data_IF_274451919505
#
_entry.id   IF_274451919505
#
_cell.length_a   1.000
_cell.length_b   1.000
_cell.length_c   1.000
_cell.angle_alpha   90.00
_cell.angle_beta   90.00
_cell.angle_gamma   90.00
#
_symmetry.space_group_name_H-M   'P 1'
#
loop_
_entity.id
_entity.type
_entity.pdbx_description
1 polymer ?
#
# COMPACT_ATOMS: atom_id res chain seq x y z
N UNK A 1 -15.47 19.40 -6.70
CA UNK A 1 -15.31 20.13 -8.33
C UNK A 1 -14.04 21.02 -8.53
N UNK A 2 -13.90 21.91 -7.80
CA UNK A 2 -13.06 22.81 -8.29
C UNK A 2 -11.27 21.95 -7.58
N UNK A 3 -10.93 21.96 -7.19
CA UNK A 3 -9.78 21.17 -7.03
C UNK A 3 -9.31 20.22 -7.93
N UNK A 4 -10.06 19.36 -8.34
CA UNK A 4 -10.48 18.52 -10.00
C UNK A 4 -9.72 19.15 -10.96
N UNK A 5 -10.28 20.09 -11.71
CA UNK A 5 -10.56 21.27 -12.47
C UNK A 5 -9.48 22.03 -12.47
N UNK A 6 -8.80 22.24 -11.44
CA UNK A 6 -7.44 22.82 -11.38
C UNK A 6 -6.58 22.27 -11.32
N UNK A 7 -6.53 20.61 -11.37
CA UNK A 7 -5.50 20.21 -11.33
C UNK A 7 -4.71 20.24 -12.56
N UNK A 8 -3.24 20.07 -12.11
CA UNK A 8 -2.14 19.74 -13.41
C UNK A 8 -1.78 18.85 -13.48
N UNK A 9 -1.76 17.93 -14.91
CA UNK A 9 -1.15 16.45 -14.90
C UNK A 9 0.13 16.76 -15.06
N UNK A 10 0.55 15.35 -14.55
CA UNK A 10 1.96 15.42 -14.08
C UNK A 10 2.44 14.86 -15.48
N UNK A 11 3.38 14.95 -16.53
CA UNK A 11 3.51 14.44 -17.69
C UNK A 11 5.07 14.04 -18.07
N UNK A 12 5.99 13.98 -16.67
CA UNK A 12 7.10 14.17 -17.68
C UNK A 12 8.29 13.59 -15.61
N UNK A 13 9.51 12.87 -15.84
CA UNK A 13 9.74 12.35 -14.59
C UNK A 13 10.53 13.14 -14.18
N UNK A 14 10.37 14.10 -14.70
CA UNK A 14 11.32 15.78 -13.12
C UNK A 14 9.93 16.11 -12.91
N UNK A 15 8.43 16.20 -13.11
CA UNK A 15 7.47 16.44 -12.06
C UNK A 15 6.69 15.30 -11.43
N UNK A 16 7.41 14.06 -11.72
CA UNK A 16 7.38 12.71 -10.73
C UNK A 16 8.21 13.27 -9.56
N UNK A 17 9.72 13.29 -9.96
CA UNK A 17 10.53 13.69 -8.89
C UNK A 17 10.27 14.94 -8.31
N UNK A 18 9.98 16.20 -8.44
CA UNK A 18 9.28 17.19 -7.39
C UNK A 18 8.49 16.58 -6.62
N UNK A 19 7.36 15.51 -6.98
CA UNK A 19 6.23 15.30 -5.94
C UNK A 19 6.60 14.39 -5.26
N UNK A 20 7.80 13.16 -5.40
CA UNK A 20 8.42 12.46 -4.92
C UNK A 20 9.68 13.50 -3.48
N UNK A 21 9.90 14.07 -3.72
CA UNK A 21 11.47 15.32 -3.31
C UNK A 21 9.81 16.25 -2.21
N UNK A 22 9.31 16.53 -2.97
CA UNK A 22 8.03 17.29 -1.43
C UNK A 22 7.70 16.55 -0.33
N UNK A 23 7.27 15.46 -1.09
CA UNK A 23 6.45 14.43 -0.15
C UNK A 23 7.70 13.58 1.12
N UNK A 24 8.60 13.59 0.42
CA UNK A 24 9.97 12.95 1.18
C UNK A 24 10.59 14.20 2.20
N UNK A 25 9.84 15.14 2.32
CA UNK A 25 10.62 16.50 3.26
C UNK A 25 11.75 16.75 2.61
N UNK A 26 11.56 17.27 0.83
CA UNK A 26 13.05 17.84 0.71
C UNK A 26 13.68 16.63 0.23
N UNK A 27 13.91 15.60 0.46
CA UNK A 27 14.89 14.67 -0.42
C UNK A 27 14.79 14.46 -1.59
N UNK A 28 15.60 14.81 -2.42
CA UNK A 28 15.49 15.07 -3.87
C UNK A 28 16.34 13.46 -4.14
N UNK A 29 17.00 12.82 -3.22
CA UNK A 29 17.46 11.34 -3.50
C UNK A 29 16.28 10.46 -3.81
N UNK A 30 15.59 10.40 -2.79
CA UNK A 30 13.96 9.70 -2.75
C UNK A 30 13.46 10.32 -3.77
N UNK A 31 12.93 11.44 -4.49
CA UNK A 31 12.38 11.95 -5.45
C UNK A 31 12.78 11.18 -6.56
N UNK A 32 14.36 11.17 -6.69
CA UNK A 32 15.09 10.78 -8.19
C UNK A 32 14.91 9.00 -8.47
N UNK A 33 15.03 8.52 -7.52
CA UNK A 33 15.07 7.08 -7.34
C UNK A 33 13.14 6.91 -7.68
N UNK A 34 12.11 6.99 -6.96
CA UNK A 34 10.90 7.18 -7.21
C UNK A 34 10.82 7.18 -8.91
N UNK A 35 11.10 8.54 -9.38
CA UNK A 35 10.85 8.87 -11.34
C UNK A 35 11.98 7.83 -11.85
N UNK A 36 12.92 7.37 -11.46
CA UNK A 36 14.11 6.09 -11.94
C UNK A 36 12.83 4.86 -11.63
N UNK A 37 11.89 4.38 -10.67
CA UNK A 37 11.62 3.44 -10.50
C UNK A 37 10.27 3.36 -11.66
N UNK A 38 9.51 4.53 -11.64
CA UNK A 38 8.46 4.82 -12.48
C UNK A 38 8.62 4.18 -13.76
N UNK A 39 10.10 4.80 -14.44
CA UNK A 39 10.66 4.77 -15.60
C UNK A 39 10.79 3.64 -16.17
N UNK A 40 11.33 2.77 -14.79
CA UNK A 40 11.97 1.01 -15.73
C UNK A 40 10.65 0.33 -15.59
N UNK A 41 9.44 0.88 -14.52
CA UNK A 41 8.23 -0.14 -14.85
C UNK A 41 6.95 0.56 -15.46
N UNK A 42 7.31 1.48 -15.90
CA UNK A 42 5.95 2.64 -15.94
C UNK A 42 4.68 3.28 -15.62
N UNK A 43 4.06 3.84 -15.04
CA UNK A 43 3.36 4.93 -14.63
C UNK A 43 2.54 3.67 -13.95
N UNK A 44 1.94 2.48 -14.47
CA UNK A 44 1.31 1.66 -13.47
C UNK A 44 1.76 0.16 -12.93
N UNK A 45 3.46 0.68 -13.49
CA UNK A 45 4.18 -0.38 -12.70
C UNK A 45 4.20 -0.33 -11.21
N UNK A 46 4.53 -1.89 -10.88
CA UNK A 46 4.77 -2.26 -9.39
C UNK A 46 6.22 -1.81 -8.71
N UNK A 47 5.95 -1.03 -7.69
CA UNK A 47 7.20 -0.34 -6.83
C UNK A 47 6.63 -0.85 -5.35
N UNK A 48 8.10 -1.42 -4.90
CA UNK A 48 8.02 -1.71 -3.59
C UNK A 48 8.76 -1.53 -2.95
N UNK A 49 8.81 -0.91 -1.83
CA UNK A 49 9.82 -0.54 -0.52
C UNK A 49 10.28 -1.44 0.54
N UNK A 50 11.60 -1.84 0.72
CA UNK A 50 11.75 -2.90 1.00
C UNK A 50 13.18 -2.44 1.65
N UNK A 51 13.87 -3.46 3.34
CA UNK A 51 15.09 -2.54 4.01
C UNK A 51 15.92 -3.54 3.30
N UNK A 52 17.19 -2.65 2.87
CA UNK A 52 18.52 -3.22 2.76
C UNK A 52 19.49 -4.06 3.41
N UNK A 53 19.99 -4.66 3.32
CA UNK A 53 21.25 -5.07 4.12
C UNK A 53 22.57 -4.00 4.13
N UNK A 54 22.56 -3.23 3.35
CA UNK A 54 23.59 -2.05 3.49
C UNK A 54 23.45 -0.97 3.83
N UNK A 55 23.89 0.23 3.63
CA UNK A 55 23.84 1.50 3.85
C UNK A 55 23.51 2.15 3.20
N UNK A 56 23.87 1.99 2.00
CA UNK A 56 23.21 2.54 0.13
C UNK A 56 21.82 2.14 0.30
N UNK A 57 21.49 3.02 -0.34
CA UNK A 57 19.67 2.80 -0.98
C UNK A 57 19.65 1.92 -2.38
N UNK A 58 19.17 1.37 -2.84
CA UNK A 58 19.48 0.62 -4.24
C UNK A 58 17.87 0.66 -5.13
N UNK A 59 18.19 0.58 -5.90
CA UNK A 59 16.79 0.26 -7.21
C UNK A 59 16.75 -1.27 -7.88
N UNK A 60 16.51 -2.31 -8.02
CA UNK A 60 16.36 -3.19 -8.46
C UNK A 60 15.05 -3.43 -9.37
N UNK A 61 14.88 -3.68 -10.40
CA UNK A 61 14.02 -4.59 -11.34
C UNK A 61 13.79 -5.83 -11.51
N UNK A 62 12.84 -6.47 -10.85
CA UNK A 62 12.77 -7.92 -10.37
C UNK A 62 11.69 -8.72 -10.83
N UNK A 63 11.60 -9.80 -11.62
CA UNK A 63 10.64 -10.15 -12.10
C UNK A 63 9.61 -10.34 -10.56
N UNK A 64 8.50 -10.11 -10.59
CA UNK A 64 7.06 -10.29 -10.37
C UNK A 64 5.84 -9.33 -11.00
N UNK A 65 4.81 -9.67 -10.39
CA UNK A 65 3.58 -8.91 -11.02
C UNK A 65 2.52 -8.76 -9.00
N UNK A 66 2.05 -7.80 -9.79
CA UNK A 66 1.16 -7.31 -9.01
C UNK A 66 -1.06 -8.06 -9.75
N UNK A 67 -1.53 -8.43 -8.65
CA UNK A 67 -3.16 -8.49 -8.85
C UNK A 67 -3.92 -8.08 -7.91
N UNK A 68 -5.59 -7.52 -8.32
CA UNK A 68 -6.43 -6.54 -7.71
C UNK A 68 -6.94 -7.62 -6.71
N UNK A 69 -6.35 -8.44 -5.93
CA UNK A 69 -6.92 -8.83 -4.64
C UNK A 69 -6.26 -9.47 -3.92
N UNK A 70 -7.06 -8.90 -2.49
CA UNK A 70 -6.47 -8.66 -1.53
C UNK A 70 -6.88 -10.26 -0.77
N UNK A 71 -6.47 -10.15 0.92
CA UNK A 71 -6.47 -11.45 1.82
C UNK A 71 -8.34 -11.47 1.86
N UNK A 72 -8.66 -12.65 1.81
CA UNK A 72 -10.00 -13.15 2.17
C UNK A 72 -10.02 -13.08 3.17
N UNK A 73 -9.45 -12.88 4.55
CA UNK A 73 -9.73 -12.76 6.08
C UNK A 73 -8.66 -11.90 6.65
N UNK A 74 -9.07 -10.29 7.22
CA UNK A 74 -8.24 -9.76 8.17
C UNK A 74 -7.66 -10.70 9.17
N UNK A 75 -7.65 -11.79 9.28
CA UNK A 75 -7.07 -12.29 9.90
C UNK A 75 -5.64 -13.09 9.69
N UNK A 76 -5.46 -13.03 8.02
CA UNK A 76 -3.99 -13.12 7.75
C UNK A 76 -2.95 -12.19 7.57
N UNK A 77 -3.44 -11.00 8.48
CA UNK A 77 -2.94 -9.93 8.99
C UNK A 77 -1.49 -10.12 9.44
N UNK A 78 -0.08 -10.01 9.49
CA UNK A 78 1.00 -10.47 10.00
C UNK A 78 1.70 -8.59 10.45
N UNK A 79 1.42 -7.33 9.70
CA UNK A 79 1.63 -6.26 10.15
C UNK A 79 0.45 -5.36 10.31
N UNK A 80 -0.52 -5.18 11.63
CA UNK A 80 -1.24 -4.82 12.03
C UNK A 80 -1.22 -2.87 11.41
N UNK A 81 -0.78 -2.55 11.83
CA UNK A 81 -0.18 -1.37 11.90
C UNK A 81 -0.77 -0.64 9.98
N UNK A 82 -0.29 -1.42 9.11
CA UNK A 82 -0.20 -1.74 7.36
C UNK A 82 -1.59 -2.48 7.24
N UNK A 83 -1.80 -3.04 7.73
CA UNK A 83 -2.92 -3.49 7.59
C UNK A 83 -2.39 -4.27 6.52
N UNK A 84 -1.17 -5.16 6.48
CA UNK A 84 -0.72 -5.85 5.10
C UNK A 84 -0.74 -7.25 5.81
N UNK A 85 0.26 -8.52 4.82
CA UNK A 85 0.10 -9.64 5.37
C UNK A 85 1.27 -9.97 4.42
N UNK A 86 2.78 -10.34 4.55
CA UNK A 86 4.06 -10.11 4.20
C UNK A 86 4.34 -11.51 4.07
N UNK A 87 5.14 -12.35 3.88
CA UNK A 87 5.17 -13.89 3.58
C UNK A 87 6.82 -14.03 3.24
N UNK A 88 7.65 -14.21 3.56
CA UNK A 88 9.40 -14.58 2.89
C UNK A 88 9.27 -16.13 2.42
N UNK A 89 9.98 -16.18 1.16
CA UNK A 89 10.00 -17.36 0.82
C UNK A 89 9.33 -18.44 0.49
N UNK A 90 7.53 -17.84 0.43
CA UNK A 90 6.61 -18.14 0.58
C UNK A 90 6.43 -19.65 -0.76
N UNK A 91 5.60 -20.59 -0.41
CA UNK A 91 5.03 -21.43 -1.44
C UNK A 91 3.83 -20.77 -1.71
N UNK A 92 3.60 -21.11 -2.85
CA UNK A 92 2.16 -20.87 -3.68
C UNK A 92 1.38 -21.92 -4.36
N UNK A 93 0.14 -21.64 -3.88
CA UNK A 93 -0.64 -23.27 -4.52
C UNK A 93 -1.59 -21.77 -5.33
N UNK A 94 -1.54 -22.57 -6.60
CA UNK A 94 -2.67 -22.05 -7.43
C UNK A 94 -4.05 -23.48 -7.91
N UNK A 95 -4.72 -23.01 -7.59
CA UNK A 95 -5.65 -23.71 -7.42
C UNK A 95 -6.68 -23.19 -8.82
N UNK A 96 -7.44 -23.53 -9.37
CA UNK A 96 -8.74 -23.33 -10.49
C UNK A 96 -9.77 -23.42 -10.05
N UNK A 97 -10.47 -24.34 -8.97
CA UNK A 97 -11.67 -24.32 -8.98
C UNK A 97 -11.90 -23.33 -7.19
N UNK A 98 -13.02 -23.35 -6.57
CA UNK A 98 -13.26 -23.06 -5.15
C UNK A 98 -12.59 -23.94 -4.15
N UNK A 99 -12.01 -23.77 -3.10
CA UNK A 99 -11.79 -24.77 -1.61
C UNK A 99 -13.15 -24.17 -0.37
N UNK A 100 -13.79 -25.35 -0.30
CA UNK A 100 -14.91 -25.52 0.27
C UNK A 100 -14.52 -26.14 1.48
N UNK A 101 -13.37 -27.29 1.62
CA UNK A 101 -12.82 -28.15 2.65
C UNK A 101 -11.47 -28.06 2.22
N UNK A 102 -10.75 -28.64 3.03
CA UNK A 102 -9.23 -28.82 3.24
C UNK A 102 -9.12 -30.22 3.43
N UNK A 103 -9.74 -31.29 3.12
CA UNK A 103 -9.50 -33.06 3.60
C UNK A 103 -8.69 -33.35 2.45
N UNK A 104 -8.91 -33.13 1.43
CA UNK A 104 -8.07 -32.82 -0.05
C UNK A 104 -6.52 -32.50 -0.13
N UNK A 105 -6.58 -31.12 1.00
CA UNK A 105 -5.22 -30.71 1.09
C UNK A 105 -4.10 -31.04 2.00
N UNK A 106 -4.74 -31.82 3.48
CA UNK A 106 -4.41 -32.27 4.18
C UNK A 106 -2.44 -32.80 3.88
N UNK A 107 -2.00 -33.38 3.26
CA UNK A 107 -1.22 -34.09 2.90
C UNK A 107 -0.28 -33.03 2.72
N UNK A 108 -0.74 -32.29 1.96
CA UNK A 108 0.03 -31.04 1.10
C UNK A 108 -0.26 -30.03 2.40
N UNK A 109 -0.37 -29.31 3.60
CA UNK A 109 -0.17 -28.64 4.44
C UNK A 109 0.57 -29.35 5.16
N UNK A 110 0.42 -30.43 5.32
CA UNK A 110 1.51 -31.19 6.26
C UNK A 110 2.92 -31.12 5.94
N UNK A 111 3.22 -31.35 4.39
CA UNK A 111 4.65 -31.14 4.13
C UNK A 111 4.85 -29.83 3.64
N UNK A 112 3.88 -28.66 4.20
CA UNK A 112 4.06 -27.67 3.69
C UNK A 112 4.43 -27.33 5.31
N UNK A 113 3.82 -27.34 6.01
CA UNK A 113 4.51 -27.52 7.79
C UNK A 113 5.80 -27.90 8.26
N UNK A 114 5.95 -29.18 7.74
CA UNK A 114 7.23 -30.01 7.79
C UNK A 114 8.09 -29.21 6.87
N UNK A 115 8.58 -28.36 6.05
CA UNK A 115 9.47 -27.77 5.06
C UNK A 115 9.34 -26.59 5.99
N UNK A 116 8.83 -25.56 6.76
CA UNK A 116 8.49 -24.76 8.03
C UNK A 116 8.76 -23.48 6.62
N UNK A 117 7.67 -23.14 5.77
CA UNK A 117 7.67 -22.43 4.60
C UNK A 117 6.43 -21.86 4.92
N UNK A 118 6.06 -20.21 4.40
CA UNK A 118 4.70 -19.92 4.55
C UNK A 118 4.02 -20.54 3.44
N UNK A 119 2.74 -20.35 3.39
CA UNK A 119 1.70 -21.01 2.22
C UNK A 119 0.91 -19.65 1.97
N UNK A 120 1.21 -19.62 0.38
CA UNK A 120 0.01 -18.30 -0.26
C UNK A 120 -0.55 -19.49 -1.39
N UNK A 121 -1.81 -19.20 -0.85
CA UNK A 121 -3.40 -20.02 -1.87
C UNK A 121 -4.00 -18.78 -2.41
N UNK A 122 -3.89 -19.47 -3.68
CA UNK A 122 -4.53 -18.77 -4.88
C UNK A 122 -5.67 -19.50 -5.88
N UNK A 123 -6.68 -19.17 -5.28
CA UNK A 123 -7.91 -20.12 -6.20
C UNK A 123 -8.90 -19.42 -6.46
N UNK A 124 -9.69 -19.94 -6.99
CA UNK A 124 -11.25 -19.05 -7.62
C UNK A 124 -12.13 -18.39 -6.18
N UNK A 125 -12.21 -19.27 -5.32
CA UNK A 125 -12.53 -18.81 -3.79
C UNK A 125 -11.70 -19.91 -2.75
N UNK A 126 -11.92 -19.37 -1.62
CA UNK A 126 -11.85 -20.03 -0.39
C UNK A 126 -12.65 -19.90 0.91
N UNK A 127 -13.66 -20.70 0.75
CA UNK A 127 -14.97 -20.29 2.09
C UNK A 127 -15.21 -21.15 2.70
N UNK A 128 -16.31 -21.04 3.54
CA UNK A 128 -16.75 -22.38 4.32
C UNK A 128 -15.67 -22.76 5.63
N UNK A 129 -16.03 -23.83 5.40
CA UNK A 129 -14.79 -24.98 6.32
C UNK A 129 -13.30 -24.86 6.31
N UNK A 130 -12.53 -24.55 4.96
CA UNK A 130 -11.23 -24.45 4.68
C UNK A 130 -11.06 -23.44 4.93
N UNK A 131 -12.00 -22.16 5.18
CA UNK A 131 -11.46 -20.59 5.01
C UNK A 131 -11.47 -20.64 6.77
N UNK A 132 -12.41 -20.84 7.63
CA UNK A 132 -11.75 -21.50 8.64
C UNK A 132 -10.96 -21.62 9.94
N UNK A 133 -10.81 -22.71 8.83
CA UNK A 133 -9.48 -23.84 9.45
C UNK A 133 -8.40 -22.85 9.03
N UNK A 134 -7.95 -22.72 7.93
CA UNK A 134 -6.72 -21.84 7.49
C UNK A 134 -6.54 -20.79 8.54
N UNK A 135 -7.54 -20.31 8.97
CA UNK A 135 -7.78 -19.08 9.54
C UNK A 135 -6.88 -19.44 11.61
N UNK A 136 -7.83 -20.61 11.74
CA UNK A 136 -7.70 -20.64 13.02
C UNK A 136 -6.37 -21.54 13.08
N UNK A 137 -5.78 -22.48 12.49
CA UNK A 137 -4.21 -22.70 11.95
C UNK A 137 -3.32 -21.68 12.04
N UNK A 138 -3.57 -20.42 11.25
CA UNK A 138 -3.02 -19.29 11.41
C UNK A 138 -2.85 -18.84 12.83
N UNK A 139 -3.88 -18.76 13.54
CA UNK A 139 -4.17 -17.66 14.87
C UNK A 139 -3.20 -18.83 16.22
N UNK A 140 -3.02 -20.18 15.31
CA UNK A 140 -2.81 -20.91 16.30
C UNK A 140 -1.37 -21.09 16.56
N UNK A 141 -0.53 -20.59 15.20
CA UNK A 141 0.52 -20.51 14.98
C UNK A 141 1.25 -21.72 14.31
N UNK A 142 0.33 -22.75 14.01
CA UNK A 142 0.99 -23.62 13.90
C UNK A 142 0.97 -23.57 11.67
N UNK A 143 0.20 -22.65 11.03
CA UNK A 143 0.67 -22.69 9.46
C UNK A 143 1.19 -20.83 9.23
N UNK A 144 1.93 -20.55 8.66
CA UNK A 144 1.95 -19.32 7.99
C UNK A 144 1.24 -19.31 6.88
N UNK A 145 0.06 -18.66 6.77
CA UNK A 145 -0.79 -18.57 5.38
C UNK A 145 -1.93 -17.32 5.11
N UNK A 146 -1.97 -17.08 4.13
CA UNK A 146 -2.77 -16.06 3.72
C UNK A 146 -3.09 -17.06 2.06
N UNK A 147 -4.97 -16.52 1.92
CA UNK A 147 -5.75 -16.46 0.56
C UNK A 147 -6.23 -15.68 0.19
N UNK A 148 -6.17 -15.77 -1.30
CA UNK A 148 -6.63 -14.91 -1.95
C UNK A 148 -7.55 -15.48 -3.30
N UNK A 149 -8.10 -14.35 -3.74
CA UNK A 149 -9.02 -15.01 -5.01
C UNK A 149 -7.94 -14.84 -6.38
N UNK A 150 -8.39 -15.84 -7.23
CA UNK A 150 -7.92 -15.79 -8.39
C UNK A 150 -8.25 -14.22 -8.88
N UNK A 151 -7.22 -13.70 -10.23
CA UNK A 151 -7.59 -12.49 -10.92
C UNK A 151 -8.44 -12.76 -11.65
N UNK A 152 -9.33 -12.24 -12.20
CA UNK A 152 -10.08 -12.42 -13.41
C UNK A 152 -11.29 -13.60 -13.16
N UNK A 153 -12.02 -13.80 -14.11
CA UNK A 153 -12.88 -14.44 -14.40
C UNK A 153 -12.71 -15.09 -15.70
N UNK A 154 -13.83 -16.81 -15.75
CA UNK A 154 -13.73 -17.71 -16.49
C UNK A 154 -12.29 -17.64 -17.18
N UNK A 155 -12.30 -18.04 -18.42
CA UNK A 155 -11.40 -18.31 -19.42
C UNK A 155 -10.07 -17.11 -18.66
N UNK A 156 -10.18 -16.24 -18.77
CA UNK A 156 -9.06 -14.86 -18.27
C UNK A 156 -8.84 -15.66 -16.65
N UNK A 157 -8.95 -16.01 -15.93
CA UNK A 157 -8.85 -16.37 -14.87
C UNK A 157 -7.72 -17.64 -14.56
N UNK A 158 -8.29 -18.47 -16.00
CA UNK A 158 -7.15 -19.59 -16.06
C UNK A 158 -5.66 -18.82 -16.36
N UNK A 159 -6.00 -18.01 -17.47
CA UNK A 159 -5.10 -17.66 -18.50
C UNK A 159 -3.78 -16.66 -17.01
N UNK A 160 -4.99 -16.50 -16.09
CA UNK A 160 -3.54 -15.35 -15.34
C UNK A 160 -3.19 -15.98 -14.51
N UNK A 161 -4.09 -17.41 -13.90
CA UNK A 161 -3.19 -18.36 -13.23
C UNK A 161 -2.24 -18.92 -13.68
N UNK A 162 -2.34 -19.66 -14.94
CA UNK A 162 -0.98 -19.56 -15.94
C UNK A 162 -0.13 -18.99 -15.89
N UNK A 163 -0.42 -17.41 -15.82
CA UNK A 163 0.78 -16.27 -16.13
C UNK A 163 1.61 -16.56 -14.93
N UNK A 164 1.06 -16.43 -13.50
CA UNK A 164 1.47 -16.88 -12.12
C UNK A 164 2.11 -17.55 -12.03
N UNK A 165 1.58 -19.18 -12.52
CA UNK A 165 2.43 -20.45 -12.69
C UNK A 165 4.13 -20.34 -13.29
N UNK A 166 3.86 -19.88 -14.61
CA UNK A 166 5.29 -19.53 -15.12
C UNK A 166 5.98 -18.70 -14.33
N UNK A 167 5.48 -17.67 -13.93
CA UNK A 167 6.46 -16.37 -13.07
C UNK A 167 6.27 -16.96 -11.63
N UNK A 168 6.44 -17.60 -10.80
CA UNK A 168 6.33 -18.56 -9.69
C UNK A 168 7.21 -19.70 -10.08
N UNK A 169 7.41 -20.38 -10.97
CA UNK A 169 8.12 -21.80 -11.50
C UNK A 169 6.89 -22.99 -11.10
N UNK A 170 5.83 -22.86 -10.30
CA UNK A 170 4.83 -23.56 -9.73
C UNK A 170 3.83 -24.00 -11.21
N UNK A 171 2.77 -24.32 -11.27
CA UNK A 171 2.01 -25.09 -12.15
C UNK A 171 0.59 -25.00 -11.66
N UNK A 172 -0.58 -25.05 -12.09
CA UNK A 172 -2.23 -24.76 -11.83
C UNK A 172 -2.70 -26.16 -11.59
N UNK A 173 -2.87 -25.82 -10.27
CA UNK A 173 -3.41 -27.58 -10.01
C UNK A 173 -5.33 -27.05 -10.59
N UNK A 174 -5.56 -28.37 -11.59
CA UNK A 174 -6.78 -27.92 -12.46
C UNK A 174 -7.11 -29.82 -12.30
N UNK A 175 -8.31 -29.80 -12.20
CA UNK A 175 -8.92 -31.80 -12.42
C UNK A 175 -9.13 -31.91 -14.12
N UNK A 176 -9.62 -30.39 -14.44
CA UNK A 176 -9.54 -30.44 -16.56
C UNK A 176 -8.24 -30.97 -17.39
N UNK A 177 -7.00 -30.71 -16.31
CA UNK A 177 -5.81 -31.28 -16.73
C UNK A 177 -5.01 -32.38 -15.82
N UNK A 178 -6.10 -33.22 -15.54
CA UNK A 178 -5.96 -34.99 -14.56
C UNK A 178 -5.31 -34.23 -13.29
N UNK A 179 -5.04 -33.19 -12.51
CA UNK A 179 -4.28 -33.25 -11.57
C UNK A 179 -4.72 -33.03 -10.62
N UNK A 180 -5.33 -34.01 -9.78
CA UNK A 180 -6.35 -33.99 -8.12
C UNK A 180 -5.29 -33.13 -7.12
N UNK A 181 -6.25 -32.68 -6.37
CA UNK A 181 -5.40 -31.74 -4.94
C UNK A 181 -5.09 -32.67 -4.56
N UNK A 182 -5.58 -33.84 -4.20
CA UNK A 182 -5.04 -35.13 -3.13
C UNK A 182 -3.21 -35.46 -3.98
N UNK A 183 -2.99 -35.41 -4.80
CA UNK A 183 -2.14 -35.68 -5.46
C UNK A 183 -0.62 -34.68 -5.42
N UNK A 184 -0.92 -33.27 -5.35
CA UNK A 184 -0.01 -32.10 -5.33
C UNK A 184 1.02 -32.31 -4.03
N UNK A 185 1.92 -32.24 -4.76
CA UNK A 185 3.69 -32.25 -4.06
C UNK A 185 4.05 -30.36 -3.76
N UNK A 186 4.91 -30.57 -3.05
CA UNK A 186 5.35 -29.31 -2.73
C UNK A 186 6.20 -28.88 -3.88
N UNK A 187 6.51 -29.52 -4.64
CA UNK A 187 7.25 -29.33 -5.99
C UNK A 187 6.32 -28.67 -7.31
N UNK A 188 5.25 -29.29 -7.07
CA UNK A 188 4.09 -28.34 -8.02
C UNK A 188 3.88 -27.03 -7.09
N UNK A 189 4.35 -26.70 -6.17
CA UNK A 189 4.10 -25.31 -6.03
C UNK A 189 4.69 -24.60 -6.67
N UNK A 190 4.57 -23.29 -6.77
CA UNK A 190 5.10 -22.32 -7.20
C UNK A 190 6.07 -21.45 -5.99
N UNK A 191 7.10 -20.77 -6.15
CA UNK A 191 7.80 -19.70 -5.46
C UNK A 191 7.93 -18.58 -5.61
N UNK A 192 8.21 -17.71 -4.42
CA UNK A 192 8.77 -15.92 -4.75
C UNK A 192 9.86 -15.84 -3.47
N UNK A 193 10.47 -15.15 -3.79
CA UNK A 193 11.65 -14.62 -2.66
C UNK A 193 10.51 -13.57 -1.22
N UNK A 194 9.12 -12.93 -1.86
CA UNK A 194 8.29 -11.88 -0.69
C UNK A 194 6.95 -12.31 -1.80
N UNK A 195 6.28 -11.90 -0.37
CA UNK A 195 4.64 -11.67 -1.44
C UNK A 195 4.04 -11.01 -0.29
N UNK A 196 3.24 -9.58 -0.53
CA UNK A 196 2.65 -8.76 -0.28
C UNK A 196 1.60 -8.81 -0.51
N UNK A 197 0.51 -8.88 0.69
CA UNK A 197 -1.09 -8.88 0.49
C UNK A 197 -1.76 -8.01 1.20
N UNK A 198 -2.48 -7.02 0.83
CA UNK A 198 -3.22 -5.71 1.13
C UNK A 198 -4.97 -6.06 1.18
N UNK A 199 -5.68 -5.50 1.82
CA UNK A 199 -6.21 -5.56 1.66
C UNK A 199 -7.31 -5.89 -0.10
N UNK A 200 -6.38 -5.23 -0.89
CA UNK A 200 -7.03 -5.03 -2.63
C UNK A 200 -6.15 -5.26 -3.59
N UNK A 201 -5.34 -5.94 -3.11
CA UNK A 201 -4.07 -6.15 -3.86
C UNK A 201 -3.06 -7.23 -3.26
N UNK A 202 -2.59 -8.23 -4.36
CA UNK A 202 -1.34 -9.18 -4.03
C UNK A 202 -0.35 -8.58 -4.95
N UNK A 203 1.15 -8.55 -4.05
CA UNK A 203 2.40 -8.47 -4.97
C UNK A 203 2.84 -9.58 -4.78
N UNK A 204 3.76 -10.27 -5.83
CA UNK A 204 4.49 -10.91 -6.18
C UNK A 204 5.70 -10.73 -6.25
N UNK A 205 6.65 -10.64 -6.15
CA UNK A 205 8.25 -10.12 -6.07
C UNK A 205 9.25 -11.65 -5.93
N UNK A 206 10.04 -10.98 -7.29
CA UNK A 206 11.76 -12.13 -7.33
C UNK A 206 10.62 -13.60 -7.30
N UNK A 207 9.69 -13.90 -8.34
CA UNK A 207 8.68 -15.10 -8.96
C UNK A 207 10.15 -16.02 -9.06
N UNK A 208 9.95 -17.58 -8.71
CA UNK A 208 11.10 -18.49 -9.15
C UNK A 208 10.77 -18.82 -10.68
N UNK A 209 10.05 -18.93 -11.21
CA UNK A 209 10.12 -19.34 -12.69
C UNK A 209 11.54 -18.49 -13.61
N UNK A 210 11.48 -19.43 -14.75
CA UNK A 210 12.62 -19.34 -15.76
C UNK A 210 12.39 -18.21 -16.43
N UNK A 211 13.39 -17.22 -16.32
CA UNK A 211 13.51 -15.43 -17.48
C UNK A 211 12.69 -16.29 -18.68
N UNK A 212 13.21 -17.58 -19.19
CA UNK A 212 13.04 -17.98 -20.38
C UNK A 212 11.48 -18.28 -20.64
N UNK A 213 11.20 -18.71 -19.80
CA UNK A 213 9.45 -18.99 -20.06
C UNK A 213 8.97 -17.69 -19.56
N UNK A 214 9.00 -16.78 -19.01
CA UNK A 214 8.39 -15.39 -18.86
C UNK A 214 8.64 -14.76 -20.17
N UNK A 215 9.43 -14.39 -20.94
CA UNK A 215 10.03 -14.05 -21.90
C UNK A 215 9.03 -14.67 -23.40
N UNK A 216 9.01 -16.03 -23.25
CA UNK A 216 8.14 -16.56 -24.38
C UNK A 216 6.76 -16.67 -24.26
N UNK A 217 6.24 -16.56 -22.51
CA UNK A 217 5.03 -16.10 -22.22
C UNK A 217 4.68 -14.89 -22.77
N UNK A 218 5.64 -13.60 -22.24
CA UNK A 218 5.07 -12.23 -22.88
C UNK A 218 5.19 -12.36 -24.24
N UNK A 219 5.66 -13.27 -25.18
CA UNK A 219 5.84 -13.36 -26.95
C UNK A 219 4.52 -13.64 -27.32
N UNK A 220 3.68 -15.02 -26.48
CA UNK A 220 2.50 -15.63 -26.59
C UNK A 220 1.12 -14.71 -26.28
N UNK A 221 1.92 -13.74 -25.40
CA UNK A 221 0.61 -12.62 -25.28
C UNK A 221 0.55 -11.65 -26.36
N UNK A 222 2.04 -11.11 -26.68
CA UNK A 222 2.01 -10.51 -27.89
C UNK A 222 1.28 -10.26 -29.40
N UNK A 223 1.23 -12.12 -29.67
CA UNK A 223 0.88 -12.49 -30.73
C UNK A 223 -0.42 -12.60 -30.35
N UNK A 224 -1.23 -12.73 -29.62
CA UNK A 224 -2.79 -12.97 -29.15
C UNK A 224 -3.13 -11.36 -29.05
N UNK A 225 -2.67 -10.18 -29.15
CA UNK A 225 -2.87 -8.96 -28.77
C UNK A 225 -2.56 -8.80 -30.38
N UNK A 226 -2.29 -9.13 -31.22
CA UNK A 226 -1.95 -8.82 -33.15
C UNK A 226 -3.02 -9.31 -33.43
N UNK A 227 -3.36 -10.73 -33.12
CA UNK A 227 -4.60 -11.90 -33.82
C UNK A 227 -5.91 -11.27 -33.16
N UNK A 228 -6.11 -10.75 -32.44
CA UNK A 228 -7.70 -10.53 -31.69
C UNK A 228 -8.41 -9.52 -32.78
N UNK A 229 -9.58 -9.59 -32.75
CA UNK A 229 -10.17 -8.46 -33.46
C UNK A 229 -11.07 -7.79 -32.51
N UNK A 230 -11.44 -8.10 -31.19
CA UNK A 230 -11.85 -7.37 -30.25
C UNK A 230 -10.97 -6.47 -29.77
N UNK A 231 -11.16 -4.72 -29.98
CA UNK A 231 -10.56 -4.01 -28.85
C UNK A 231 -10.71 -4.20 -27.66
N UNK A 232 -11.64 -5.12 -26.78
CA UNK A 232 -11.54 -5.66 -25.56
C UNK A 232 -10.83 -6.26 -24.60
N UNK A 233 -11.03 -7.38 -25.83
CA UNK A 233 -9.77 -8.55 -25.73
C UNK A 233 -8.17 -8.00 -25.62
N UNK A 234 -8.05 -7.08 -26.47
CA UNK A 234 -6.98 -6.39 -27.19
C UNK A 234 -6.13 -5.55 -25.74
N UNK A 235 -7.36 -4.67 -25.18
CA UNK A 235 -7.28 -4.14 -24.03
C UNK A 235 -6.83 -4.92 -22.90
N UNK A 236 -7.52 -5.92 -22.72
CA UNK A 236 -7.37 -6.91 -21.37
C UNK A 236 -6.33 -7.36 -21.76
N UNK A 237 -5.65 -8.17 -23.07
CA UNK A 237 -4.40 -8.49 -23.54
C UNK A 237 -3.04 -8.00 -23.59
N UNK A 238 -3.10 -6.63 -23.22
CA UNK A 238 -2.47 -5.49 -23.06
C UNK A 238 -1.96 -5.28 -21.59
N UNK A 239 -3.06 -5.42 -20.64
CA UNK A 239 -2.82 -4.88 -19.65
C UNK A 239 -2.38 -6.23 -18.77
N UNK A 240 -2.36 -7.29 -19.46
CA UNK A 240 -2.05 -8.54 -18.77
C UNK A 240 -0.89 -9.03 -19.30
N UNK A 241 0.02 -8.67 -20.59
CA UNK A 241 1.24 -8.17 -21.06
C UNK A 241 1.99 -7.52 -20.13
N UNK A 242 1.61 -6.34 -19.43
CA UNK A 242 2.15 -4.96 -19.07
C UNK A 242 2.51 -5.55 -17.32
N UNK A 243 1.45 -6.23 -17.14
CA UNK A 243 1.54 -7.13 -15.54
C UNK A 243 2.78 -7.55 -15.95
N UNK A 244 2.95 -8.80 -16.60
CA UNK A 244 3.88 -10.26 -16.92
C UNK A 244 5.21 -9.48 -17.09
N UNK A 245 5.54 -8.60 -17.90
CA UNK A 245 6.29 -8.19 -18.52
C UNK A 245 7.30 -6.86 -17.88
N UNK A 246 6.30 -6.05 -16.84
CA UNK A 246 7.16 -4.78 -16.27
C UNK A 246 7.85 -4.89 -14.87
N UNK A 247 7.51 -6.11 -14.62
CA UNK A 247 8.22 -6.78 -13.26
C UNK A 247 7.83 -6.19 -12.10
N UNK A 248 8.59 -6.07 -11.38
CA UNK A 248 8.45 -5.03 -9.87
C UNK A 248 9.77 -4.36 -9.57
N UNK A 249 9.48 -2.66 -9.19
CA UNK A 249 11.10 -2.38 -9.00
C UNK A 249 10.89 -2.52 -7.61
N UNK A 250 12.05 -2.79 -7.07
CA UNK A 250 12.51 -3.09 -5.61
C UNK A 250 13.60 -1.67 -4.91
N UNK A 251 12.75 -1.01 -4.55
CA UNK A 251 13.61 0.21 -3.72
C UNK A 251 13.75 -0.59 -2.33
N UNK A 252 15.35 -0.52 -2.33
CA UNK A 252 15.86 -1.28 -1.07
C UNK A 252 16.46 -0.13 -0.31
N UNK A 253 15.71 0.07 0.55
CA UNK A 253 16.35 1.19 1.56
C UNK A 253 17.36 0.87 2.60
N UNK A 254 18.77 1.77 2.48
CA UNK A 254 19.42 1.61 3.49
C UNK A 254 19.22 2.64 4.54
N UNK A 255 20.85 2.40 5.44
CA UNK A 255 20.68 2.89 6.70
C UNK A 255 21.80 2.35 7.27
N UNK A 256 22.42 3.28 8.84
CA UNK A 256 23.17 2.83 9.70
C UNK A 256 22.65 2.11 10.91
N UNK A 257 21.62 2.14 11.25
CA UNK A 257 20.54 1.72 12.18
C UNK A 257 19.52 1.43 11.57
N UNK A 258 18.45 0.16 12.38
CA UNK A 258 17.34 -0.42 12.04
C UNK A 258 16.08 1.04 12.04
N UNK A 259 16.58 1.79 13.18
CA UNK A 259 14.98 3.19 13.21
C UNK A 259 15.28 3.80 12.34
N UNK A 260 16.89 4.85 11.35
CA UNK A 260 16.87 4.91 10.67
C UNK A 260 16.45 4.28 9.54
N UNK A 261 16.57 2.77 8.75
CA UNK A 261 16.20 2.59 8.20
C UNK A 261 14.78 2.30 8.06
N UNK A 262 14.12 2.09 9.12
CA UNK A 262 12.46 1.98 9.24
C UNK A 262 11.94 3.38 8.90
N UNK A 263 12.53 4.81 9.44
CA UNK A 263 12.25 6.04 9.07
C UNK A 263 12.02 6.15 7.65
N UNK A 264 13.49 5.95 7.26
CA UNK A 264 13.73 6.22 5.68
C UNK A 264 12.63 5.48 4.79
N UNK A 265 12.57 3.92 4.85
CA UNK A 265 11.26 3.74 4.61
C UNK A 265 9.93 3.93 4.37
N UNK A 266 9.30 4.02 5.31
CA UNK A 266 8.33 4.91 5.72
C UNK A 266 7.75 6.38 4.72
N UNK A 267 9.12 7.20 5.02
CA UNK A 267 9.31 8.32 3.83
C UNK A 267 9.45 7.95 2.50
N UNK A 268 9.83 6.83 2.13
CA UNK A 268 10.20 6.60 1.06
C UNK A 268 8.38 5.52 0.39
N UNK A 269 8.10 5.01 1.13
CA UNK A 269 6.78 4.57 0.72
C UNK A 269 5.47 5.76 0.88
N UNK A 270 5.49 6.59 1.94
CA UNK A 270 4.18 8.13 2.11
C UNK A 270 4.99 8.73 0.51
N UNK A 271 6.32 9.39 0.09
CA UNK A 271 6.56 10.02 -0.84
C UNK A 271 5.95 8.98 -2.42
N UNK A 272 6.23 7.62 -2.37
CA UNK A 272 5.90 6.44 -3.54
C UNK A 272 4.25 6.71 -3.44
N UNK A 273 3.67 6.56 -2.13
CA UNK A 273 1.95 6.70 -2.84
C UNK A 273 1.30 8.53 -3.42
N UNK A 274 2.21 9.16 -2.61
CA UNK A 274 1.75 10.65 -3.00
C UNK A 274 2.09 10.61 -4.81
N UNK A 275 2.89 10.23 -5.07
CA UNK A 275 2.93 10.36 -6.50
C UNK A 275 2.49 9.57 -7.49
N UNK A 276 2.25 8.48 -6.99
CA UNK A 276 1.22 7.42 -7.51
C UNK A 276 -0.13 8.58 -7.99
N UNK A 277 -0.83 9.12 -6.70
CA UNK A 277 -1.84 10.10 -6.34
C UNK A 277 -1.78 11.02 -7.61
N UNK A 278 -0.47 11.88 -7.53
CA UNK A 278 -0.41 13.01 -8.01
C UNK A 278 -0.30 12.11 -9.92
N UNK A 279 0.29 11.34 -9.88
CA UNK A 279 0.20 10.57 -11.49
C UNK A 279 -1.08 10.54 -11.73
N UNK A 280 -2.08 10.05 -10.74
CA UNK A 280 -3.12 9.21 -11.32
C UNK A 280 -4.36 10.79 -11.41
N UNK A 281 -4.39 11.72 -10.63
CA UNK A 281 -5.70 12.80 -10.63
C UNK A 281 -4.69 14.20 -10.84
N UNK A 282 -3.06 14.07 -11.26
CA UNK A 282 -2.74 15.29 -10.98
C UNK A 282 -2.50 16.13 -9.70
N UNK A 283 -2.15 16.91 -10.07
CA UNK A 283 -1.13 18.00 -8.77
C UNK A 283 -1.87 19.19 -8.54
N UNK A 284 -1.69 19.88 -7.77
CA UNK A 284 -2.07 21.31 -7.38
C UNK A 284 -1.26 21.94 -6.87
N UNK A 285 -1.04 23.09 -6.36
CA UNK A 285 -0.21 24.51 -5.33
C UNK A 285 -0.75 23.79 -3.75
N UNK A 286 0.79 23.43 -3.79
CA UNK A 286 0.78 22.68 -2.59
C UNK A 286 0.70 23.72 -1.12
N UNK A 287 1.09 23.53 0.43
CA UNK A 287 1.00 24.49 1.52
C UNK A 287 -0.38 25.12 1.76
N UNK A 288 -1.42 24.15 1.37
CA UNK A 288 -2.67 24.81 1.89
C UNK A 288 -3.24 25.30 0.65
N UNK A 289 -2.08 26.28 0.00
CA UNK A 289 -3.16 27.35 -1.30
C UNK A 289 -3.96 26.87 -1.93
N UNK A 290 -3.86 25.16 -2.47
CA UNK A 290 -5.02 25.23 -3.18
C UNK A 290 -6.96 24.86 -2.87
N UNK A 291 -6.49 24.44 -1.48
CA UNK A 291 -8.11 24.95 -0.65
C UNK A 291 -7.69 26.62 -0.40
N UNK A 292 -7.31 27.29 0.12
CA UNK A 292 -7.67 28.65 0.03
C UNK A 292 -8.07 29.40 -1.21
N UNK A 293 -7.42 29.24 -2.00
CA UNK A 293 -8.36 29.09 -3.65
C UNK A 293 -9.80 28.75 -3.77
N UNK A 294 -9.69 27.30 -3.43
CA UNK A 294 -10.87 26.94 -3.53
C UNK A 294 -11.93 27.39 -2.84
N UNK A 295 -11.89 28.30 -1.73
CA UNK A 295 -12.96 28.52 -0.65
C UNK A 295 -13.85 29.86 -1.22
N UNK A 296 -13.14 30.29 -2.35
CA UNK A 296 -13.71 31.63 -3.16
C UNK A 296 -14.27 31.23 -4.03
N UNK A 297 -14.89 29.91 -4.31
CA UNK A 297 -15.84 29.38 -5.02
C UNK A 297 -17.23 29.31 -4.37
N UNK A 298 -16.96 28.80 -3.37
CA UNK A 298 -18.54 28.79 -2.23
C UNK A 298 -19.60 30.08 -2.01
N UNK A 299 -18.14 31.16 -2.44
CA UNK A 299 -19.55 32.66 -2.90
C UNK A 299 -20.43 32.23 -3.80
N UNK A 300 -20.37 31.16 -4.98
CA UNK A 300 -21.34 30.88 -5.92
C UNK A 300 -22.06 29.82 -5.47
N UNK A 301 -22.21 29.65 -3.95
CA UNK A 301 -22.85 28.46 -3.31
C UNK A 301 -24.97 28.66 -3.83
N UNK A 302 -25.28 28.17 -4.06
CA UNK A 302 -26.67 29.05 -4.02
C UNK A 302 -27.09 28.05 -2.54
N UNK A 303 -27.97 29.04 -1.33
CA UNK A 303 -27.99 28.47 -0.44
C UNK A 303 -29.70 29.19 -0.02
N UNK A 304 -30.13 28.36 0.77
CA UNK A 304 -32.02 28.34 1.17
C UNK A 304 -31.64 29.00 2.79
N UNK A 305 -32.06 30.09 3.34
CA UNK A 305 -31.75 30.54 4.57
C UNK A 305 -30.34 30.68 5.19
N UNK A 306 -30.46 31.33 6.84
CA UNK A 306 -29.31 31.78 7.14
C UNK A 306 -28.05 30.28 7.78
N UNK A 307 -29.06 29.25 8.12
CA UNK A 307 -28.45 28.15 8.27
C UNK A 307 -27.85 27.72 7.31
N UNK A 308 -27.94 27.87 6.25
CA UNK A 308 -26.93 27.04 5.49
C UNK A 308 -26.24 27.82 4.71
N UNK A 309 -26.68 28.61 5.18
CA UNK A 309 -25.32 30.33 5.12
C UNK A 309 -23.89 30.06 5.89
N UNK A 310 -24.55 29.97 7.05
CA UNK A 310 -23.71 30.09 7.96
C UNK A 310 -22.75 28.61 7.75
N UNK A 311 -23.20 27.63 7.44
CA UNK A 311 -22.27 26.49 7.22
C UNK A 311 -21.30 26.58 5.88
N UNK A 312 -22.07 27.25 4.83
CA UNK A 312 -20.77 27.75 4.31
C UNK A 312 -19.65 28.40 4.62
N UNK A 313 -19.88 29.42 5.28
CA UNK A 313 -18.76 30.16 6.03
C UNK A 313 -17.99 29.92 7.05
N UNK A 314 -18.83 28.46 7.38
CA UNK A 314 -17.93 27.78 8.43
C UNK A 314 -16.97 26.86 7.76
N UNK A 315 -17.25 26.20 6.79
CA UNK A 315 -16.93 25.28 5.47
C UNK A 315 -15.35 26.66 4.89
N UNK A 316 -15.79 27.68 4.41
CA UNK A 316 -15.16 28.58 3.89
C UNK A 316 -13.89 28.98 5.09
N UNK A 317 -14.10 29.40 6.12
CA UNK A 317 -13.12 29.41 7.53
C UNK A 317 -12.22 28.05 7.73
N UNK A 318 -12.64 26.78 7.66
CA UNK A 318 -12.06 25.71 7.76
C UNK A 318 -10.84 25.32 6.54
N UNK A 319 -11.53 25.92 5.08
CA UNK A 319 -10.51 25.96 4.16
C UNK A 319 -9.13 26.84 4.34
N UNK A 320 -9.22 27.63 5.25
CA UNK A 320 -7.87 28.43 5.13
C UNK A 320 -7.04 27.64 6.28
N UNK A 321 -7.26 27.17 7.50
CA UNK A 321 -6.75 26.59 8.25
C UNK A 321 -5.12 25.71 7.93
N UNK A 322 -5.49 25.22 6.99
CA UNK A 322 -3.70 24.19 6.52
C UNK A 322 -2.68 25.67 6.59
N UNK A 323 -2.86 26.25 5.59
CA UNK A 323 -2.19 27.54 5.47
C UNK A 323 -1.96 28.73 5.98
N UNK A 324 -2.89 28.46 6.97
CA UNK A 324 -2.50 29.13 9.01
C UNK A 324 -1.93 28.42 9.56
N UNK A 325 -2.06 27.31 9.70
CA UNK A 325 -1.18 26.29 10.05
C UNK A 325 0.53 26.53 9.52
N UNK A 326 0.21 26.58 8.69
CA UNK A 326 2.12 26.12 8.05
C UNK A 326 2.79 27.30 8.69
N UNK A 327 1.62 28.41 8.52
CA UNK A 327 2.08 29.68 8.44
C UNK A 327 2.57 30.44 10.10
N UNK A 328 1.67 30.04 10.88
CA UNK A 328 2.18 29.69 12.17
C UNK A 328 3.07 29.08 12.54
N UNK A 329 3.39 27.63 12.30
CA UNK A 329 4.53 27.05 12.53
C UNK A 329 6.15 27.49 11.96
N UNK A 330 6.02 28.34 11.07
CA UNK A 330 7.07 28.89 10.71
C UNK A 330 7.15 30.65 11.10
N UNK A 331 6.08 31.05 12.24
CA UNK A 331 6.21 32.05 13.11
C UNK A 331 5.34 33.48 12.69
N UNK A 332 5.44 32.89 11.29
CA UNK A 332 4.29 34.33 10.47
C UNK A 332 2.96 34.15 10.65
N UNK A 333 2.49 35.55 10.82
CA UNK A 333 0.98 35.42 10.77
C UNK A 333 -0.02 35.13 9.49
N UNK A 334 -0.58 34.11 9.69
CA UNK A 334 -1.25 33.49 9.27
C UNK A 334 -2.83 34.13 7.96
N UNK A 335 -3.31 35.41 9.11
CA UNK A 335 -4.12 36.08 8.90
C UNK A 335 -3.34 37.07 7.61
N UNK A 336 -2.39 37.11 7.91
CA UNK A 336 -1.39 38.62 6.61
C UNK A 336 -1.50 38.04 5.21
N UNK A 337 -0.68 36.64 5.75
CA UNK A 337 -0.43 35.67 4.38
C UNK A 337 -1.59 35.18 3.37
N UNK A 338 -2.83 34.88 4.12
CA UNK A 338 -4.03 34.59 3.59
C UNK A 338 -4.55 35.87 3.01
N UNK A 339 -4.51 36.77 3.71
CA UNK A 339 -5.17 38.15 3.03
C UNK A 339 -4.60 38.65 1.79
N UNK A 340 -3.25 38.47 1.67
CA UNK A 340 -2.01 38.61 0.45
C UNK A 340 -2.27 38.35 -0.77
N UNK A 341 -2.10 36.74 -0.58
CA UNK A 341 -2.85 35.62 -1.49
C UNK A 341 -4.09 35.86 -1.63
N UNK A 342 -5.02 36.07 -1.22
CA UNK A 342 -6.73 36.33 -1.69
C UNK A 342 -6.71 37.54 -2.54
N UNK A 343 -5.39 38.62 -2.39
CA UNK A 343 -5.66 40.08 -2.75
C UNK A 343 -4.79 39.88 -4.37
N UNK A 344 -3.86 39.31 -4.23
CA UNK A 344 -3.50 38.60 -5.47
C UNK A 344 -3.99 37.71 -6.61
N UNK A 345 -5.02 37.12 -5.87
CA UNK A 345 -5.90 36.34 -6.61
C UNK A 345 -5.11 35.62 -7.85
N UNK A 346 -4.20 34.57 -7.87
CA UNK A 346 -2.97 34.29 -8.37
C UNK A 346 -2.98 32.46 -7.93
N UNK A 347 -3.35 31.42 -8.83
CA UNK A 347 -4.29 29.98 -8.06
C UNK A 347 -2.45 29.59 -7.98
N UNK A 348 -1.26 29.74 -8.87
CA UNK A 348 -0.18 29.38 -8.50
C UNK A 348 0.48 29.75 -7.46
N UNK A 349 0.38 30.99 -7.05
CA UNK A 349 1.13 31.52 -6.16
C UNK A 349 0.36 31.18 -4.30
N UNK A 350 2.20 30.85 -3.61
CA UNK A 350 2.07 30.77 -2.80
C UNK A 350 2.62 31.28 -1.73
N UNK A 351 3.41 30.75 -0.69
CA UNK A 351 3.57 31.45 0.56
C UNK A 351 4.77 30.21 0.59
N UNK A 352 5.83 30.21 0.48
CA UNK A 352 7.35 29.16 0.99
C UNK A 352 7.38 29.53 1.90
N UNK A 353 7.30 28.47 2.98
CA UNK A 353 7.46 28.96 4.29
C UNK A 353 8.93 28.81 5.13
N UNK A 354 9.82 28.13 3.96
CA UNK A 354 10.94 27.72 4.41
C UNK A 354 11.84 29.16 4.25
N UNK A 355 11.43 29.64 2.87
CA UNK A 355 12.75 31.13 2.44
C UNK A 355 11.73 32.43 3.06
N UNK A 356 9.98 32.22 3.44
CA UNK A 356 9.24 33.67 3.88
C UNK A 356 9.23 34.37 2.75
N UNK A 357 8.71 33.65 1.63
CA UNK A 357 8.70 34.25 0.31
C UNK A 357 7.18 34.10 -0.20
N UNK A 358 6.95 35.02 -1.02
CA UNK A 358 5.48 34.43 -2.23
C UNK A 358 6.54 34.10 -3.09
N UNK A 359 5.99 33.11 -3.91
CA UNK A 359 6.58 32.80 -4.87
C UNK A 359 5.62 31.76 -5.87
N UNK A 360 5.71 31.60 -6.95
CA UNK A 360 5.05 30.13 -8.03
C UNK A 360 5.12 28.84 -7.53
N UNK A 361 4.11 27.87 -6.62
CA UNK A 361 4.13 26.82 -6.09
C UNK A 361 4.97 25.24 -6.89
N UNK A 362 4.15 25.97 -8.18
CA UNK A 362 4.55 24.88 -9.40
C UNK A 362 5.93 25.27 -9.74
N UNK A 363 6.71 26.49 -9.86
CA UNK A 363 7.86 26.43 -10.13
C UNK A 363 8.86 25.91 -9.08
N UNK A 364 8.91 26.12 -7.77
CA UNK A 364 9.54 26.20 -6.86
C UNK A 364 9.14 24.33 -6.38
N UNK A 365 8.32 23.96 -6.96
CA UNK A 365 8.45 22.36 -6.71
C UNK A 365 7.58 22.00 -5.10
N UNK A 366 6.84 22.95 -4.70
CA UNK A 366 5.70 23.10 -3.72
C UNK A 366 4.32 22.83 -4.04
N UNK A 367 4.00 21.35 -4.01
CA UNK A 367 3.18 20.92 -4.54
C UNK A 367 1.99 19.89 -4.21
N UNK A 368 0.90 19.61 -3.88
CA UNK A 368 0.19 18.68 -3.47
C UNK A 368 -0.69 17.94 -4.75
N UNK A 369 -0.48 16.29 -4.36
CA UNK A 369 -1.49 15.31 -5.07
C UNK A 369 -2.43 16.14 -4.90
N UNK A 370 -3.86 15.73 -6.17
CA UNK A 370 -5.14 16.55 -5.95
C UNK A 370 -6.03 15.83 -5.26
N UNK A 371 -5.78 14.15 -5.14
CA UNK A 371 -6.07 12.93 -4.66
C UNK A 371 -6.24 13.11 -2.99
N UNK A 372 -5.22 13.62 -2.77
CA UNK A 372 -4.91 13.49 -1.27
C UNK A 372 -5.47 15.10 -0.33
N UNK A 373 -5.35 15.80 -1.44
CA UNK A 373 -6.16 16.79 -0.60
C UNK A 373 -7.38 16.68 -0.84
N UNK A 374 -8.39 16.11 -2.28
CA UNK A 374 -9.79 16.26 -2.11
C UNK A 374 -9.98 15.34 -1.02
N UNK A 375 -9.36 13.89 -1.11
CA UNK A 375 -9.66 12.84 -0.36
C UNK A 375 -9.63 13.29 1.40
N UNK A 376 -8.90 13.72 1.93
CA UNK A 376 -8.72 14.37 3.39
C UNK A 376 -9.96 15.44 3.46
N UNK A 377 -10.38 16.33 2.26
CA UNK A 377 -11.71 17.41 2.66
C UNK A 377 -12.75 16.53 2.96
N UNK A 378 -13.08 15.59 1.85
CA UNK A 378 -14.39 14.76 1.95
C UNK A 378 -14.56 13.82 2.99
N UNK A 379 -13.65 13.48 3.36
CA UNK A 379 -13.50 12.52 4.59
C UNK A 379 -13.42 13.63 5.63
N UNK A 380 -13.16 14.48 5.92
CA UNK A 380 -12.82 15.81 7.50
C UNK A 380 -14.61 16.05 7.25
N UNK A 381 -14.92 16.86 6.22
CA UNK A 381 -16.27 16.82 5.88
C UNK A 381 -17.03 15.93 6.38
N UNK A 382 -16.89 14.68 6.00
CA UNK A 382 -18.26 13.28 6.45
C UNK A 382 -18.31 13.33 8.07
N UNK A 383 -17.01 13.38 8.32
CA UNK A 383 -17.01 13.19 9.76
C UNK A 383 -17.44 14.56 10.70
N UNK A 384 -17.05 15.27 10.21
CA UNK A 384 -17.71 16.65 10.89
C UNK A 384 -19.22 16.72 10.90
N UNK A 385 -19.88 16.53 9.50
CA UNK A 385 -20.94 16.32 9.37
C UNK A 385 -22.03 15.16 10.05
N UNK A 386 -20.97 14.62 10.44
CA UNK A 386 -22.21 13.30 11.42
C UNK A 386 -21.76 13.91 12.83
N UNK A 387 -20.38 14.18 13.47
CA UNK A 387 -20.50 14.84 14.67
C UNK A 387 -21.39 16.08 14.89
N UNK A 388 -21.30 16.87 13.80
CA UNK A 388 -22.49 18.11 13.76
C UNK A 388 -24.00 17.54 14.09
N UNK A 389 -24.68 16.48 13.92
CA UNK A 389 -25.93 15.82 13.95
C UNK A 389 -26.25 14.93 14.88
N UNK A 390 -25.07 14.21 15.77
CA UNK A 390 -24.92 13.41 16.73
C UNK A 390 -25.01 14.28 18.26
N UNK A 391 -25.89 13.55 18.97
CA UNK A 391 -26.47 14.54 20.41
C UNK A 391 -25.59 13.51 21.18
N UNK A 392 -25.38 12.06 20.94
CA UNK A 392 -24.46 11.25 22.32
C UNK A 392 -23.30 10.65 21.02
N UNK A 393 -22.27 10.33 22.42
CA UNK A 393 -21.54 9.73 21.47
C UNK A 393 -20.77 8.58 22.56
N UNK A 394 -20.92 6.97 22.67
CA UNK A 394 -20.93 5.95 23.03
C UNK A 394 -19.71 5.36 22.66
N UNK A 395 -18.37 5.88 23.69
CA UNK A 395 -17.40 4.80 23.59
C UNK A 395 -16.92 3.95 24.46
N UNK A 396 -16.07 2.87 24.26
CA UNK A 396 -15.45 1.80 24.98
C UNK A 396 -14.40 3.06 26.72
N UNK A 397 -14.75 2.56 27.66
CA UNK A 397 -14.40 3.14 28.93
C UNK A 397 -12.66 3.00 28.93
N UNK A 398 -11.63 3.89 28.63
CA UNK A 398 -10.29 3.34 28.93
C UNK A 398 -9.77 2.57 29.66
N UNK A 399 -9.37 0.96 29.54
CA UNK A 399 -9.07 0.11 30.47
C UNK A 399 -8.19 1.06 31.31
N UNK A 400 -8.05 0.77 32.50
CA UNK A 400 -7.06 1.08 33.89
C UNK A 400 -6.05 0.22 33.46
N UNK A 401 -4.58 0.81 32.83
CA UNK A 401 -3.43 -0.36 32.94
C UNK A 401 -3.41 -0.32 34.77
N UNK A 402 -3.64 -1.60 35.31
CA UNK A 402 -3.09 -2.40 36.17
C UNK A 402 -1.53 -1.66 36.83
N UNK A 403 -1.26 -0.78 37.36
CA UNK A 403 -0.26 -0.51 37.92
C UNK A 403 0.72 -1.70 38.30
N UNK A 404 0.13 -3.00 38.83
CA UNK A 404 -0.04 -3.79 39.37
C UNK A 404 1.20 -5.22 39.07
N UNK A 405 1.28 -4.80 37.54
CA UNK A 405 2.21 -6.12 36.65
C UNK A 405 3.80 -5.53 36.70
N UNK A 406 4.09 -4.92 37.47
CA UNK A 406 5.49 -4.38 37.71
C UNK A 406 6.13 -4.45 39.17
N UNK A 407 6.75 -5.51 39.14
CA UNK A 407 7.51 -5.48 40.04
C UNK A 407 7.41 -6.42 41.37
N UNK A 408 7.62 -8.15 40.61
CA UNK A 408 8.79 -8.56 41.44
C UNK A 408 10.26 -8.47 41.32
N UNK A 409 10.32 -8.22 42.68
CA UNK A 409 12.05 -7.88 42.51
C UNK A 409 12.34 -9.12 42.66
N UNK A 410 14.03 -9.34 42.08
CA UNK A 410 14.93 -11.08 42.20
C UNK A 410 15.17 -11.04 43.62
N UNK A 411 14.49 -11.64 44.49
CA UNK A 411 14.42 -12.00 46.08
C UNK A 411 15.63 -12.41 45.85
N UNK A 412 16.50 -12.56 46.55
CA UNK A 412 18.43 -13.02 46.61
C UNK A 412 18.29 -13.97 47.39
N UNK A 413 18.98 -15.27 46.51
CA UNK A 413 19.73 -15.90 47.37
C UNK A 413 20.51 -15.70 48.43
N UNK A 414 20.06 -16.00 49.31
CA UNK A 414 20.88 -16.00 50.72
C UNK A 414 20.63 -17.43 51.66
N UNK A 415 21.51 -18.65 51.33
CA UNK A 415 22.57 -18.76 51.57
C UNK A 415 22.62 -19.25 53.42
N UNK A 416 23.47 -19.74 53.52
CA UNK A 416 23.81 -20.76 54.54
C UNK A 416 23.23 -21.58 55.48
N UNK A 417 23.16 -22.81 55.56
CA UNK A 417 24.70 -23.06 56.25
C UNK A 417 24.82 -23.51 57.98
N UNK A 418 25.35 -24.47 58.03
CA UNK A 418 25.76 -24.87 59.18
C UNK A 418 24.79 -26.02 59.83
N UNK A 419 25.69 -27.27 59.44
CA UNK A 419 26.68 -27.97 60.47
C UNK A 419 26.30 -28.34 61.76
N UNK A 420 26.91 -29.51 61.97
CA UNK A 420 26.58 -29.83 63.35
C UNK A 420 26.20 -31.15 64.01
N UNK A 421 26.68 -32.38 63.32
CA UNK A 421 27.97 -32.59 64.28
C UNK A 421 27.48 -33.93 65.57
N UNK A 422 28.64 -34.67 64.68
CA UNK A 422 29.27 -35.65 66.29
C UNK A 422 27.79 -36.45 67.13
N UNK A 423 28.17 -37.42 67.21
CA UNK A 423 28.15 -38.38 68.84
C UNK A 423 27.85 -39.40 68.68
N UNK A 424 28.64 -40.21 68.92
CA UNK A 424 28.52 -41.37 69.05
C UNK A 424 27.83 -42.55 68.59
#
# INVERSE_FOLDING_TARGET
ETLISSAKKVKDSDEIAQVGTISANGDKEVGSMIAKAMQKVGNEGVITVEEAKSIETELDVVEGMQFDRGYLSPYFITNADKMTTELENPLILLHEKKLTNLQSMVPLLESVVQAGRPLMIISEDVEGEALATLVVNKLRGGLKVVAVKAPGFGDRRKAMLEDIAILTGGQVISEDLGIKLENVKINDLGSAKRVKVDKENSTIVSGSGKKSDIEARCTQIKQQVEETTSDYDREKLQERLAKLAGGVAVIKVGGATEVEVKERKDRVEDALNATRAAVEEGIVSGGGCALLYASQDLDRVKVKGDDQKAGVEIVKTALQAPIRQITTNAGVDGSVIVGKLLEANKSSQGYDAQTEQYVDMFKEGIIDPVKVVRTALQDAASIAGLLVTTEAMVADKPEEKDASAGGMPPGGMGGMGGMGGMGM
#
